data_IF_766066411223
#
_entry.id   IF_766066411223
#
_cell.length_a   1.000
_cell.length_b   1.000
_cell.length_c   1.000
_cell.angle_alpha   90.00
_cell.angle_beta   90.00
_cell.angle_gamma   90.00
#
_symmetry.space_group_name_H-M   'P 1'
#
loop_
_entity.id
_entity.type
_entity.pdbx_description
1 polymer ?
#
# COMPACT_ATOMS: atom_id res chain seq x y z
N UNK A 1 -56.84 -19.34 -6.54
CA UNK A 1 -56.70 -18.16 -5.69
C UNK A 1 -55.87 -18.59 -4.77
N UNK A 2 -55.04 -19.71 -4.29
CA UNK A 2 -53.81 -20.38 -3.77
C UNK A 2 -52.55 -19.83 -4.37
N UNK A 3 -53.31 -20.43 -5.69
CA UNK A 3 -51.61 -20.61 -6.85
C UNK A 3 -50.96 -19.10 -7.39
N UNK A 4 -51.80 -18.44 -7.03
CA UNK A 4 -51.48 -16.78 -7.31
C UNK A 4 -50.45 -16.20 -5.95
N UNK A 5 -50.85 -16.34 -4.28
CA UNK A 5 -50.27 -16.23 -3.33
C UNK A 5 -49.06 -16.82 -3.42
N UNK A 6 -48.88 -18.16 -3.72
CA UNK A 6 -47.54 -18.72 -3.94
C UNK A 6 -46.49 -18.21 -4.89
N UNK A 7 -46.96 -17.55 -6.04
CA UNK A 7 -46.14 -17.20 -6.96
C UNK A 7 -45.63 -16.00 -6.66
N UNK A 8 -46.46 -14.80 -5.43
CA UNK A 8 -46.03 -13.64 -5.55
C UNK A 8 -45.52 -14.04 -4.30
N UNK A 9 -45.51 -15.15 -3.40
CA UNK A 9 -44.34 -15.14 -1.98
C UNK A 9 -42.87 -15.72 -2.78
N UNK A 10 -42.61 -16.17 -3.71
CA UNK A 10 -41.37 -17.08 -4.50
C UNK A 10 -40.91 -15.87 -4.74
N UNK A 11 -41.34 -14.74 -5.61
CA UNK A 11 -40.75 -13.56 -6.16
C UNK A 11 -40.36 -12.72 -5.34
N UNK A 12 -41.58 -12.78 -4.26
CA UNK A 12 -40.59 -11.57 -2.82
C UNK A 12 -39.28 -12.55 -2.46
N UNK A 13 -39.53 -13.30 -2.24
CA UNK A 13 -38.25 -14.14 -1.53
C UNK A 13 -37.00 -14.06 -2.13
N UNK A 14 -37.29 -14.49 -3.59
CA UNK A 14 -36.05 -13.56 -4.82
C UNK A 14 -35.58 -12.61 -4.93
N UNK A 15 -36.37 -11.66 -4.63
CA UNK A 15 -35.79 -10.20 -4.17
C UNK A 15 -35.41 -9.70 -3.15
N UNK A 16 -35.68 -10.37 -2.01
CA UNK A 16 -35.13 -10.66 -0.90
C UNK A 16 -34.04 -10.68 -0.91
N UNK A 17 -33.48 -12.02 -1.42
CA UNK A 17 -32.16 -12.90 -1.22
C UNK A 17 -31.40 -12.04 -2.47
N UNK A 18 -31.56 -11.83 -3.32
CA UNK A 18 -31.02 -11.02 -4.32
C UNK A 18 -30.61 -9.77 -3.97
N UNK A 19 -31.12 -8.88 -3.24
CA UNK A 19 -31.15 -7.77 -2.07
C UNK A 19 -30.15 -7.74 -1.21
N UNK A 20 -29.99 -8.78 -0.22
CA UNK A 20 -29.14 -9.52 0.42
C UNK A 20 -27.78 -9.73 -0.05
N UNK A 21 -27.72 -10.62 -1.03
CA UNK A 21 -26.49 -10.89 -1.90
C UNK A 21 -25.54 -9.66 -2.34
N UNK A 22 -26.60 -8.74 -3.19
CA UNK A 22 -25.80 -7.79 -3.43
C UNK A 22 -25.66 -6.44 -2.41
N UNK A 23 -26.29 -6.47 -1.10
CA UNK A 23 -25.45 -5.61 -0.12
C UNK A 23 -24.68 -6.36 0.65
N UNK A 24 -24.35 -8.12 0.82
CA UNK A 24 -22.98 -8.44 0.97
C UNK A 24 -22.20 -8.12 0.07
N UNK A 25 -22.30 -8.37 -1.25
CA UNK A 25 -21.24 -7.57 -1.95
C UNK A 25 -21.02 -6.21 -1.78
N UNK A 26 -21.49 -5.59 -1.79
CA UNK A 26 -21.04 -3.99 -1.34
C UNK A 26 -20.21 -3.76 -0.16
N UNK A 27 -20.32 -4.61 1.06
CA UNK A 27 -19.56 -4.89 1.77
C UNK A 27 -18.54 -4.93 1.69
N UNK A 28 -17.91 -6.26 1.02
CA UNK A 28 -16.78 -6.69 0.81
C UNK A 28 -15.90 -5.88 0.24
N UNK A 29 -16.22 -4.61 -0.36
CA UNK A 29 -15.44 -3.56 -1.08
C UNK A 29 -14.60 -2.70 0.16
N UNK A 30 -14.96 -2.98 0.85
CA UNK A 30 -14.22 -1.98 1.67
C UNK A 30 -12.90 -2.73 2.93
N UNK A 31 -12.56 -3.94 1.87
CA UNK A 31 -11.22 -4.38 2.64
C UNK A 31 -10.35 -4.48 1.35
N UNK A 32 -10.42 -3.40 0.23
CA UNK A 32 -9.65 -2.84 -0.81
C UNK A 32 -8.45 -2.18 -0.20
N UNK A 33 -7.35 -3.01 0.13
CA UNK A 33 -5.76 -2.42 -0.22
C UNK A 33 -5.95 -1.76 -1.55
N UNK A 34 -5.74 -0.33 -1.09
CA UNK A 34 -5.43 0.35 -2.61
C UNK A 34 -6.41 1.66 -3.19
N UNK A 35 -6.96 2.24 -1.57
CA UNK A 35 -6.92 3.87 -1.62
C UNK A 35 -5.33 3.98 -1.68
N UNK A 36 -4.67 4.40 -2.26
CA UNK A 36 -2.93 4.92 -2.38
C UNK A 36 -3.37 6.00 -1.66
N UNK A 37 -2.85 6.30 -0.53
CA UNK A 37 -3.17 7.30 0.47
C UNK A 37 -2.28 8.73 0.16
N UNK A 38 -1.21 8.56 -1.15
CA UNK A 38 -0.94 9.29 -1.56
C UNK A 38 -1.86 10.34 -2.11
N UNK A 39 -1.20 11.91 -1.71
CA UNK A 39 -1.99 12.93 -2.59
C UNK A 39 -1.83 13.53 -3.53
N UNK A 40 -0.52 12.70 -3.96
CA UNK A 40 -0.09 13.75 -5.53
C UNK A 40 0.85 14.87 -5.61
N UNK A 41 0.90 15.51 -4.07
CA UNK A 41 1.92 16.01 -4.12
C UNK A 41 3.25 15.46 -3.46
N UNK A 42 4.27 15.95 -4.77
CA UNK A 42 5.18 14.57 -4.53
C UNK A 42 6.21 15.12 -3.08
N UNK A 43 6.58 16.24 -2.63
CA UNK A 43 7.16 16.60 -1.43
C UNK A 43 6.64 15.60 -0.32
N UNK A 44 4.78 15.87 -0.12
CA UNK A 44 4.13 15.80 1.07
C UNK A 44 4.57 13.62 1.06
N UNK A 45 4.02 13.39 0.04
CA UNK A 45 4.31 12.22 -0.50
C UNK A 45 5.47 11.48 -0.18
N UNK A 46 6.55 12.13 -0.67
CA UNK A 46 7.72 11.35 -0.15
C UNK A 46 8.10 11.39 1.51
N UNK A 47 7.89 12.52 2.37
CA UNK A 47 8.00 12.57 3.34
C UNK A 47 7.37 11.44 4.41
N UNK A 48 5.69 11.33 4.07
CA UNK A 48 4.90 10.14 4.23
C UNK A 48 5.49 8.51 4.11
N UNK A 49 5.92 8.64 3.02
CA UNK A 49 6.20 7.23 2.77
C UNK A 49 7.58 6.73 3.52
N UNK A 50 8.72 7.95 3.65
CA UNK A 50 9.68 7.57 4.14
C UNK A 50 9.70 7.51 5.68
N UNK A 51 8.77 8.30 6.06
CA UNK A 51 8.45 7.95 7.58
C UNK A 51 7.76 6.47 7.86
N UNK A 52 6.70 6.04 7.10
CA UNK A 52 6.02 4.72 6.76
C UNK A 52 7.08 3.65 7.27
N UNK A 53 7.91 3.66 5.80
CA UNK A 53 8.77 2.94 5.86
C UNK A 53 9.93 2.67 6.84
N UNK A 54 10.19 3.63 7.37
CA UNK A 54 10.89 3.92 8.40
C UNK A 54 10.84 3.29 9.77
N UNK A 55 9.33 3.27 9.97
CA UNK A 55 8.93 2.87 10.98
C UNK A 55 8.62 1.41 10.58
N UNK A 56 8.01 0.62 9.50
CA UNK A 56 7.94 -0.72 9.32
C UNK A 56 9.39 -1.57 9.46
N UNK A 57 10.32 -0.83 8.76
CA UNK A 57 11.57 -1.72 9.13
C UNK A 57 12.63 -1.34 10.56
N UNK A 58 11.90 -0.84 11.28
CA UNK A 58 11.93 -0.82 12.81
C UNK A 58 11.77 -1.69 13.64
N UNK A 59 10.57 -2.47 13.13
CA UNK A 59 9.59 -3.44 13.42
C UNK A 59 10.58 -4.68 14.13
N UNK A 60 10.44 -4.96 15.33
CA UNK A 60 10.91 -6.18 15.92
C UNK A 60 10.63 -7.63 14.91
N UNK A 61 11.68 -8.63 14.87
CA UNK A 61 11.58 -9.73 14.50
C UNK A 61 10.23 -10.39 14.77
N UNK A 62 9.34 -10.52 16.31
CA UNK A 62 8.84 -11.41 17.11
C UNK A 62 7.54 -10.12 16.98
N UNK A 63 7.63 -8.80 16.63
CA UNK A 63 6.63 -8.15 16.70
C UNK A 63 4.69 -8.44 16.21
N UNK A 64 3.91 -8.98 16.69
CA UNK A 64 2.92 -8.66 15.86
C UNK A 64 2.52 -7.60 15.14
N UNK A 65 1.67 -8.19 13.48
CA UNK A 65 1.24 -7.28 12.73
C UNK A 65 2.56 -7.02 11.63
N UNK A 66 4.29 -7.57 11.86
CA UNK A 66 4.91 -7.36 11.07
C UNK A 66 4.53 -7.83 9.44
N UNK A 67 4.25 -8.95 9.51
CA UNK A 67 4.07 -9.21 8.36
C UNK A 67 3.04 -8.67 7.35
N UNK A 68 1.73 -8.12 8.22
CA UNK A 68 0.72 -7.25 7.27
C UNK A 68 1.35 -5.74 7.21
N UNK A 69 2.47 -5.33 7.97
CA UNK A 69 2.98 -4.25 7.96
C UNK A 69 4.06 -4.24 6.17
N UNK A 70 4.55 -5.25 6.28
CA UNK A 70 5.88 -5.39 4.53
C UNK A 70 4.98 -5.78 4.17
N UNK A 71 4.16 -6.07 3.74
CA UNK A 71 2.65 -6.02 2.66
C UNK A 71 2.41 -5.08 2.93
N UNK A 72 1.59 -4.26 3.17
CA UNK A 72 1.04 -2.70 3.31
C UNK A 72 2.76 -1.84 3.09
N UNK A 73 3.80 -2.54 2.95
CA UNK A 73 5.43 -1.43 2.72
C UNK A 73 5.16 -2.17 1.08
N UNK A 74 5.22 -2.97 0.80
CA UNK A 74 5.20 -3.18 -0.65
C UNK A 74 3.88 -2.78 -1.61
N UNK A 75 3.05 -2.72 -0.96
CA UNK A 75 1.86 -1.84 -1.89
C UNK A 75 2.16 -0.44 -1.91
N UNK A 76 2.80 0.41 -0.48
CA UNK A 76 3.06 1.49 -0.50
C UNK A 76 4.05 2.13 -1.66
N UNK A 77 5.14 1.07 -1.57
CA UNK A 77 6.36 1.02 -2.53
C UNK A 77 5.57 1.31 -3.97
N UNK A 78 5.14 -0.09 -4.47
CA UNK A 78 4.50 -0.28 -5.54
C UNK A 78 3.77 1.41 -6.50
N UNK A 79 2.77 1.40 -5.66
CA UNK A 79 1.68 3.12 -5.06
C UNK A 79 2.51 4.41 -5.84
N UNK A 80 3.58 4.22 -4.82
CA UNK A 80 4.75 5.43 -4.88
C UNK A 80 5.39 5.29 -6.53
N UNK A 81 5.86 4.49 -6.82
CA UNK A 81 6.71 3.80 -7.60
C UNK A 81 5.47 4.54 -9.45
N UNK A 82 4.32 3.91 -9.30
CA UNK A 82 3.95 3.60 -10.31
C UNK A 82 2.88 5.32 -10.53
N UNK A 83 3.02 6.28 -9.37
CA UNK A 83 2.74 7.15 -9.93
C UNK A 83 3.97 8.47 -10.09
N UNK A 84 5.24 7.96 -9.37
CA UNK A 84 6.15 9.17 -9.80
C UNK A 84 7.08 8.61 -10.48
N UNK A 85 7.49 7.83 -10.75
CA UNK A 85 8.21 7.39 -12.04
C UNK A 85 8.09 7.80 -13.22
N UNK A 86 6.33 7.92 -13.62
CA UNK A 86 6.20 8.04 -15.33
C UNK A 86 6.15 9.74 -15.81
N UNK A 87 6.28 10.38 -13.94
CA UNK A 87 6.50 12.18 -14.37
C UNK A 87 7.86 12.62 -14.78
N UNK A 88 7.88 13.46 -15.58
CA UNK A 88 9.55 13.81 -16.13
C UNK A 88 10.12 14.78 -15.50
N UNK A 89 8.83 15.62 -14.24
CA UNK A 89 9.73 16.48 -13.43
C UNK A 89 9.63 15.84 -12.13
N UNK A 90 9.39 14.61 -12.15
CA UNK A 90 9.65 14.13 -10.43
C UNK A 90 11.06 12.77 -10.41
N UNK A 91 11.14 12.25 -12.23
CA UNK A 91 11.58 10.86 -12.17
C UNK A 91 13.58 11.22 -12.72
N UNK A 92 13.95 12.64 -12.71
CA UNK A 92 15.13 13.11 -12.93
C UNK A 92 15.95 13.50 -11.18
N UNK A 93 14.47 14.17 -10.30
CA UNK A 93 15.32 14.62 -9.28
C UNK A 93 15.97 13.89 -8.82
N UNK A 94 17.35 14.21 -7.48
CA UNK A 94 18.12 13.97 -6.68
C UNK A 94 17.41 12.88 -5.69
N UNK A 95 16.32 13.64 -5.01
CA UNK A 95 15.53 12.93 -4.00
C UNK A 95 14.55 12.15 -4.82
N UNK A 96 13.97 11.67 -5.65
CA UNK A 96 13.48 10.37 -6.42
C UNK A 96 14.43 9.55 -6.63
N UNK A 97 15.81 9.41 -7.81
CA UNK A 97 16.43 8.28 -7.51
C UNK A 97 16.71 8.09 -6.61
N UNK A 98 17.01 8.85 -5.13
CA UNK A 98 17.59 8.26 -4.01
C UNK A 98 16.69 7.37 -3.30
N UNK A 99 15.69 7.80 -3.43
CA UNK A 99 14.29 7.07 -2.94
C UNK A 99 14.16 5.70 -3.84
N UNK A 100 14.36 5.95 -4.91
CA UNK A 100 13.89 4.24 -5.86
C UNK A 100 15.05 3.61 -5.41
N UNK A 101 16.14 3.95 -5.24
CA UNK A 101 17.23 3.04 -5.09
C UNK A 101 16.90 2.11 -3.35
N UNK A 102 16.03 3.15 -2.24
CA UNK A 102 16.17 2.10 -1.62
C UNK A 102 14.91 1.38 -1.31
N UNK A 103 13.95 2.08 -2.17
CA UNK A 103 12.72 1.40 -2.43
C UNK A 103 13.17 -0.23 -3.08
N UNK A 104 13.60 -0.07 -4.33
CA UNK A 104 13.96 -1.43 -5.09
C UNK A 104 15.21 -2.60 -4.19
N UNK A 105 15.79 -1.53 -3.29
CA UNK A 105 16.52 -2.81 -2.24
C UNK A 105 14.96 -3.56 -1.02
N UNK A 106 14.47 -2.62 -0.64
CA UNK A 106 13.51 -3.27 -0.07
C UNK A 106 12.46 -4.33 -0.50
N UNK A 107 12.10 -3.68 -1.28
CA UNK A 107 11.27 -4.18 -2.61
C UNK A 107 11.90 -5.64 -2.80
N UNK A 108 13.19 -5.64 -2.90
CA UNK A 108 14.04 -7.10 -3.48
C UNK A 108 13.73 -7.85 -2.32
N UNK A 109 13.94 -7.49 -1.16
CA UNK A 109 14.38 -8.32 -0.34
C UNK A 109 13.01 -8.98 0.38
N UNK A 110 11.96 -8.26 0.46
CA UNK A 110 10.20 -8.31 0.67
C UNK A 110 10.21 -9.80 -0.05
N UNK A 111 10.22 -9.27 -1.86
CA UNK A 111 10.22 -10.51 -2.65
C UNK A 111 10.73 -11.97 -2.45
N UNK A 112 12.05 -11.46 -2.49
CA UNK A 112 13.04 -12.76 -2.08
C UNK A 112 12.87 -13.68 -0.88
N UNK A 113 12.78 -12.71 0.23
CA UNK A 113 12.85 -13.14 1.12
C UNK A 113 11.97 -13.00 2.28
N UNK A 114 10.47 -13.17 2.34
CA UNK A 114 9.23 -13.10 2.98
C UNK A 114 9.07 -13.53 4.35
N UNK A 115 9.64 -14.24 4.82
CA UNK A 115 9.83 -14.75 5.96
C UNK A 115 11.03 -14.85 6.81
N UNK A 116 12.32 -14.07 6.37
CA UNK A 116 13.36 -13.62 6.92
C UNK A 116 13.00 -11.86 7.65
N UNK A 117 13.91 -11.35 8.85
CA UNK A 117 14.32 -10.41 8.96
C UNK A 117 14.89 -9.71 8.64
N UNK A 118 14.91 -8.48 7.78
CA UNK A 118 15.55 -6.85 7.41
C UNK A 118 16.98 -7.56 7.88
N UNK A 119 18.24 -7.58 7.12
CA UNK A 119 19.05 -7.60 7.39
C UNK A 119 19.29 -6.32 7.61
N UNK A 120 20.75 -6.27 9.19
CA UNK A 120 21.05 -4.97 9.60
C UNK A 120 21.58 -3.97 8.71
N UNK A 121 22.45 -4.37 7.87
CA UNK A 121 23.17 -3.76 6.73
C UNK A 121 22.73 -3.51 5.69
N UNK A 122 21.11 -3.59 5.49
CA UNK A 122 20.11 -3.48 4.48
C UNK A 122 19.46 -2.26 5.02
N UNK A 123 18.82 -3.01 6.21
CA UNK A 123 18.25 -1.94 6.90
C UNK A 123 18.90 -0.57 7.40
N UNK A 124 19.67 -0.24 7.88
CA UNK A 124 20.78 0.71 8.30
C UNK A 124 21.21 1.42 6.87
N UNK A 125 20.82 1.05 5.43
CA UNK A 125 21.51 1.25 4.16
C UNK A 125 20.48 2.13 4.27
N UNK A 126 19.10 1.22 4.06
CA UNK A 126 17.82 1.83 3.42
C UNK A 126 17.48 2.88 4.07
N UNK A 127 17.26 2.66 5.43
CA UNK A 127 17.10 4.39 6.89
C UNK A 127 17.69 5.45 6.35
N UNK A 128 19.25 4.84 5.67
CA UNK A 128 20.19 6.29 5.63
C UNK A 128 19.66 6.77 4.15
N UNK A 129 19.38 6.08 3.33
CA UNK A 129 18.71 6.41 1.93
C UNK A 129 17.50 7.10 1.98
N UNK A 130 16.63 6.77 2.56
CA UNK A 130 15.26 7.18 2.80
C UNK A 130 15.41 8.45 3.44
N UNK A 131 15.77 8.80 4.26
CA UNK A 131 16.41 9.99 4.77
C UNK A 131 16.83 11.28 4.18
N UNK A 132 17.82 10.50 3.13
CA UNK A 132 18.61 11.44 2.00
C UNK A 132 17.61 12.07 1.31
N UNK A 133 16.79 10.72 0.74
CA UNK A 133 15.57 11.05 -0.15
C UNK A 133 14.71 12.27 0.67
N UNK A 134 14.64 12.20 1.64
CA UNK A 134 13.31 13.04 2.10
C UNK A 134 14.06 14.29 2.55
N UNK A 135 15.02 14.54 2.83
CA UNK A 135 15.99 16.00 2.61
C UNK A 135 16.15 16.49 1.49
N UNK A 136 16.20 16.16 0.59
CA UNK A 136 16.07 16.16 -1.00
C UNK A 136 15.21 16.81 -1.47
N UNK A 137 13.99 16.06 -1.14
CA UNK A 137 12.46 16.48 -1.56
C UNK A 137 12.15 17.57 -0.95
N UNK A 138 12.47 17.64 0.49
CA UNK A 138 11.94 19.15 0.95
C UNK A 138 12.56 20.53 0.86
N UNK A 139 14.07 19.83 0.23
CA UNK A 139 14.88 21.61 -0.46
C UNK A 139 14.56 21.44 -1.79
N UNK A 140 13.78 20.61 -2.28
CA UNK A 140 13.13 20.57 -3.63
C UNK A 140 14.45 19.96 -5.05
N UNK A 141 15.28 18.98 -4.36
CA UNK A 141 16.30 18.58 -5.25
C UNK A 141 16.46 17.59 -5.41
#
# INVERSE_FOLDING_TARGET
MFSALQRLSRQLMSLTLAACLGLCLMLTACSGAGASTLTGDYVEDTVAVVHTLQSTIAMGQDDEGRAEAETAATDLINDYMSRYRPRPQVNGLSSFTTMQTALNSLAGHYKTYANRPLPDTLRARVDKELGKAEKAAVRGS
#
